data_IF_918205914348
#
_entry.id   IF_918205914348
#
_cell.length_a   1.000
_cell.length_b   1.000
_cell.length_c   1.000
_cell.angle_alpha   90.00
_cell.angle_beta   90.00
_cell.angle_gamma   90.00
#
_symmetry.space_group_name_H-M   'P 1'
#
loop_
_entity.id
_entity.type
_entity.pdbx_description
1 polymer ?
#
# COMPACT_ATOMS: atom_id res chain seq x y z
N UNK A 1 20.65 7.27 10.66
CA UNK A 1 19.14 6.97 10.16
C UNK A 1 18.96 5.53 9.54
N UNK A 2 17.74 5.25 9.76
CA UNK A 2 17.22 3.97 9.88
C UNK A 2 17.82 3.44 8.28
N UNK A 3 17.93 2.15 8.57
CA UNK A 3 18.12 1.43 7.29
C UNK A 3 16.96 1.37 6.02
N UNK A 4 16.75 2.15 5.05
CA UNK A 4 15.56 1.79 4.06
C UNK A 4 15.64 0.43 3.69
N UNK A 5 14.49 -0.40 3.99
CA UNK A 5 14.46 -1.68 3.39
C UNK A 5 13.47 -1.36 1.88
N UNK A 6 12.20 -1.00 1.93
CA UNK A 6 11.95 -0.67 0.00
C UNK A 6 12.47 0.71 -0.44
N UNK A 7 12.87 1.02 -1.36
CA UNK A 7 12.77 2.17 -1.87
C UNK A 7 12.47 2.70 -3.31
N UNK A 8 11.48 3.05 -3.73
CA UNK A 8 11.04 3.15 -5.19
C UNK A 8 11.29 4.72 -5.66
N UNK A 9 12.17 4.71 -6.91
CA UNK A 9 12.47 5.31 -7.59
C UNK A 9 12.14 6.24 -9.01
N UNK A 10 11.35 6.89 -9.11
CA UNK A 10 11.15 7.85 -10.46
C UNK A 10 10.18 6.09 -11.13
N UNK A 11 9.00 5.20 -10.57
CA UNK A 11 8.95 4.43 -11.34
C UNK A 11 7.88 4.81 -12.29
N UNK A 12 7.56 4.58 -13.15
CA UNK A 12 6.35 4.68 -14.68
C UNK A 12 6.00 3.13 -14.85
N UNK A 13 4.65 3.21 -14.85
CA UNK A 13 4.15 1.78 -15.31
C UNK A 13 2.90 2.60 -16.34
N UNK A 14 2.46 1.73 -17.52
CA UNK A 14 1.74 2.09 -18.37
C UNK A 14 0.92 0.69 -18.58
N UNK A 15 -0.16 0.43 -18.72
CA UNK A 15 -0.71 -0.22 -19.38
C UNK A 15 -1.33 -0.26 -20.74
N UNK A 16 -0.92 -0.74 -21.77
CA UNK A 16 -1.83 -1.17 -23.27
C UNK A 16 -2.55 -1.78 -23.32
N UNK A 17 -3.90 -1.80 -23.75
CA UNK A 17 -4.75 -2.55 -24.26
C UNK A 17 -5.87 -1.87 -25.21
N UNK A 18 -5.79 -2.66 -26.71
CA UNK A 18 -7.14 -2.68 -27.52
C UNK A 18 -6.84 -1.26 -28.18
N UNK A 19 -5.03 -0.43 -28.36
CA UNK A 19 -4.63 0.51 -28.44
C UNK A 19 -4.89 1.62 -27.55
N UNK A 20 -5.26 1.94 -26.95
CA UNK A 20 -5.30 2.66 -25.57
C UNK A 20 -3.98 2.53 -24.55
N UNK A 21 -3.72 3.50 -24.15
CA UNK A 21 -2.68 3.50 -22.94
C UNK A 21 -3.13 4.29 -21.98
N UNK A 22 -3.08 3.52 -20.73
CA UNK A 22 -3.13 3.97 -19.42
C UNK A 22 -2.10 4.23 -18.56
N UNK A 23 -1.96 4.88 -18.27
CA UNK A 23 -0.95 5.55 -17.60
C UNK A 23 -1.06 5.50 -15.78
N UNK A 24 -0.87 4.57 -15.32
CA UNK A 24 -1.20 3.89 -14.05
C UNK A 24 -0.14 4.51 -12.55
N UNK A 25 0.83 4.86 -13.14
CA UNK A 25 2.23 5.26 -11.95
C UNK A 25 3.25 6.34 -12.76
N UNK A 26 2.97 7.18 -12.58
CA UNK A 26 2.97 8.48 -13.31
C UNK A 26 5.16 9.43 -12.68
N UNK A 27 5.87 8.44 -12.27
CA UNK A 27 7.18 9.31 -11.56
C UNK A 27 6.54 9.04 -10.14
N UNK A 28 6.78 7.81 -9.12
CA UNK A 28 6.31 7.51 -7.80
C UNK A 28 7.69 7.47 -7.10
N UNK A 29 8.13 7.69 -6.17
CA UNK A 29 9.28 7.91 -5.30
C UNK A 29 8.96 7.88 -3.61
N UNK A 30 8.82 6.23 -3.51
CA UNK A 30 8.70 6.25 -1.97
C UNK A 30 9.72 5.59 -1.42
N UNK A 31 9.50 6.06 -0.06
CA UNK A 31 10.17 5.27 0.64
C UNK A 31 9.93 4.21 2.00
N UNK A 32 10.57 3.42 2.44
CA UNK A 32 10.03 2.42 3.42
C UNK A 32 11.22 2.10 4.57
N UNK A 33 11.43 2.64 5.84
CA UNK A 33 12.76 2.30 6.36
C UNK A 33 12.12 0.90 7.38
N UNK A 34 12.81 -0.13 8.15
CA UNK A 34 12.84 -1.36 9.04
C UNK A 34 12.09 -1.03 9.95
N UNK A 35 11.11 -1.90 10.09
CA UNK A 35 9.80 -1.70 11.06
C UNK A 35 8.65 -0.69 10.95
N UNK A 36 8.90 0.08 9.74
CA UNK A 36 7.69 1.26 9.62
C UNK A 36 6.67 0.86 9.01
N UNK A 37 5.73 1.53 8.97
CA UNK A 37 4.18 1.53 8.30
C UNK A 37 4.26 2.48 7.47
N UNK A 38 4.26 2.24 6.17
CA UNK A 38 3.29 3.42 5.18
C UNK A 38 2.54 3.39 4.97
N UNK A 39 1.58 4.17 5.03
CA UNK A 39 0.50 4.14 4.22
C UNK A 39 0.37 4.65 3.07
N UNK A 40 -0.01 4.16 1.88
CA UNK A 40 -0.47 5.06 0.74
C UNK A 40 -1.65 4.88 0.65
N UNK A 41 -2.55 6.33 0.73
CA UNK A 41 -3.71 6.25 0.34
C UNK A 41 -4.00 7.30 -0.84
N UNK A 42 -5.16 7.10 -1.38
CA UNK A 42 -5.74 7.92 -2.38
C UNK A 42 -7.20 7.12 -2.94
N UNK A 43 -7.55 7.74 -4.11
CA UNK A 43 -9.02 7.62 -4.71
C UNK A 43 -8.75 5.84 -5.45
N UNK A 44 -9.99 5.31 -5.76
CA UNK A 44 -9.69 3.90 -6.27
C UNK A 44 -9.29 4.19 -7.71
N UNK A 45 -8.51 3.50 -8.53
CA UNK A 45 -7.38 4.01 -9.57
C UNK A 45 -6.26 5.08 -9.73
N UNK A 46 -6.18 5.66 -8.61
CA UNK A 46 -4.93 6.39 -8.27
C UNK A 46 -3.44 5.84 -8.13
N UNK A 47 -3.78 3.93 -8.77
CA UNK A 47 -2.40 3.61 -8.89
C UNK A 47 -1.58 2.83 -7.42
N UNK A 48 -2.52 2.80 -7.07
CA UNK A 48 -1.71 2.26 -5.50
C UNK A 48 -1.16 0.65 -5.53
N UNK A 49 -2.33 -0.33 -5.72
CA UNK A 49 -2.06 -1.41 -6.08
C UNK A 49 -1.15 -2.08 -7.20
N UNK A 50 -1.26 -1.13 -8.34
CA UNK A 50 -0.23 -0.92 -9.02
C UNK A 50 1.36 -0.87 -8.85
N UNK A 51 1.64 0.46 -7.81
CA UNK A 51 2.66 0.24 -7.40
C UNK A 51 3.08 -0.75 -5.92
N UNK A 52 2.24 -1.51 -5.93
CA UNK A 52 2.54 -2.54 -4.77
C UNK A 52 2.98 -3.98 -5.68
N UNK A 53 2.25 -4.30 -6.79
CA UNK A 53 2.32 -5.24 -7.33
C UNK A 53 4.00 -5.29 -8.32
N UNK A 54 4.60 -3.78 -8.24
CA UNK A 54 5.77 -3.55 -8.79
C UNK A 54 6.52 -4.34 -7.81
N UNK A 55 6.50 -4.54 -6.60
CA UNK A 55 7.61 -4.69 -5.61
C UNK A 55 8.07 -6.04 -5.50
N UNK A 56 6.77 -6.37 -6.31
CA UNK A 56 6.72 -8.05 -6.28
C UNK A 56 7.00 -7.96 -8.26
N UNK A 57 7.30 -7.31 -8.85
CA UNK A 57 7.83 -7.65 -10.34
C UNK A 57 6.16 -8.58 -10.82
N UNK A 58 5.40 -8.27 -10.82
CA UNK A 58 3.98 -9.03 -10.61
C UNK A 58 3.20 -8.31 -11.64
N UNK A 59 3.58 -6.70 -11.95
CA UNK A 59 2.82 -6.25 -13.10
C UNK A 59 2.52 -7.04 -14.13
N UNK A 60 1.18 -7.02 -14.46
CA UNK A 60 0.91 -8.34 -15.26
C UNK A 60 1.01 -7.43 -16.83
N UNK A 61 1.83 -8.84 -17.62
CA UNK A 61 2.23 -8.61 -18.75
C UNK A 61 1.28 -9.63 -19.78
N UNK A 62 1.05 -9.29 -20.93
CA UNK A 62 1.68 -8.02 -21.72
C UNK A 62 1.71 -6.36 -21.51
N UNK A 63 0.24 -6.29 -21.40
CA UNK A 63 -0.35 -5.15 -20.69
C UNK A 63 0.08 -3.94 -20.32
N UNK A 64 0.57 -4.84 -19.18
CA UNK A 64 1.33 -3.90 -17.96
C UNK A 64 3.25 -4.18 -18.44
N UNK A 65 3.61 -2.21 -18.76
CA UNK A 65 4.97 -2.24 -19.03
C UNK A 65 5.19 -1.16 -18.22
N UNK A 66 6.25 -1.57 -17.32
CA UNK A 66 7.71 -0.38 -16.66
C UNK A 66 8.75 0.09 -17.34
N UNK A 67 8.29 1.02 -17.75
CA UNK A 67 8.85 2.34 -18.70
C UNK A 67 10.47 3.01 -18.27
N UNK A 68 10.34 3.29 -16.50
CA UNK A 68 11.54 3.60 -15.82
C UNK A 68 11.57 3.20 -14.46
N UNK A 69 12.64 3.53 -13.74
CA UNK A 69 12.15 3.48 -12.37
C UNK A 69 13.36 2.58 -11.81
N UNK A 70 13.46 2.55 -10.48
CA UNK A 70 14.00 1.35 -9.90
C UNK A 70 13.23 1.09 -8.61
N UNK A 71 13.31 -0.30 -8.22
CA UNK A 71 12.18 -0.93 -6.69
C UNK A 71 13.61 -1.53 -6.25
N UNK A 72 14.14 -0.86 -5.28
CA UNK A 72 15.31 -1.72 -4.64
C UNK A 72 14.36 -2.13 -2.91
N UNK A 73 14.48 -3.24 -2.85
CA UNK A 73 13.99 -4.55 -2.03
C UNK A 73 15.45 -5.25 -1.38
N UNK A 74 15.31 -4.54 0.10
CA UNK A 74 16.71 -5.04 0.67
C UNK A 74 18.02 -4.99 0.17
N UNK A 75 18.03 -4.08 -0.56
CA UNK A 75 18.97 -3.68 -1.19
C UNK A 75 19.57 -4.19 -2.83
N UNK A 76 18.28 -4.53 -2.93
CA UNK A 76 18.33 -5.84 -4.55
C UNK A 76 17.33 -4.89 -5.35
N UNK A 77 17.58 -4.54 -6.56
CA UNK A 77 17.08 -3.92 -7.51
C UNK A 77 15.47 -5.52 -8.18
N UNK A 78 14.34 -5.40 -7.90
CA UNK A 78 13.94 -6.37 -7.99
C UNK A 78 13.17 -6.47 -9.56
N UNK A 79 13.04 -5.31 -10.15
CA UNK A 79 12.98 -5.10 -11.58
C UNK A 79 14.05 -5.76 -12.28
N UNK A 80 15.28 -5.80 -12.06
CA UNK A 80 16.25 -6.18 -12.93
C UNK A 80 16.41 -7.56 -12.61
N UNK A 81 15.60 -8.58 -12.00
CA UNK A 81 15.63 -9.85 -11.63
C UNK A 81 15.26 -10.58 -12.43
N UNK A 82 15.86 -11.98 -12.81
CA UNK A 82 15.01 -12.92 -13.54
C UNK A 82 14.03 -13.65 -12.28
N UNK A 83 12.97 -14.48 -12.89
CA UNK A 83 11.77 -15.01 -12.37
C UNK A 83 12.48 -16.29 -11.31
N UNK A 84 13.42 -16.72 -11.23
CA UNK A 84 13.52 -17.58 -10.44
C UNK A 84 14.64 -16.90 -9.46
N UNK A 85 15.11 -15.39 -9.30
CA UNK A 85 15.27 -14.87 -8.39
C UNK A 85 13.94 -14.47 -7.54
N UNK A 86 13.27 -13.71 -8.32
CA UNK A 86 11.70 -13.57 -7.62
C UNK A 86 11.16 -14.45 -7.06
N UNK A 87 10.67 -15.40 -7.38
CA UNK A 87 10.22 -17.18 -6.96
C UNK A 87 10.70 -16.84 -5.02
N UNK A 88 12.44 -16.80 -5.12
CA UNK A 88 12.94 -16.93 -3.69
C UNK A 88 13.07 -15.31 -2.94
N UNK A 89 12.57 -14.50 -3.65
CA UNK A 89 12.23 -13.07 -3.08
C UNK A 89 10.71 -13.07 -2.14
N UNK A 90 9.83 -13.07 -3.22
CA UNK A 90 8.14 -13.84 -3.33
C UNK A 90 7.99 -14.77 -2.08
N UNK A 91 7.14 -14.47 -1.04
CA UNK A 91 7.01 -15.12 0.17
C UNK A 91 8.07 -15.06 1.49
N UNK A 92 9.34 -14.95 0.83
CA UNK A 92 10.08 -14.55 1.96
C UNK A 92 11.00 -13.63 2.83
N UNK A 93 11.41 -12.68 1.47
CA UNK A 93 12.27 -11.53 1.41
C UNK A 93 10.67 -10.22 1.78
N UNK A 94 9.49 -10.24 0.85
CA UNK A 94 8.34 -9.30 0.43
C UNK A 94 7.39 -10.38 0.15
N UNK A 95 5.86 -10.11 1.07
CA UNK A 95 5.20 -10.78 1.03
C UNK A 95 3.66 -9.89 0.79
N UNK A 96 2.57 -10.57 -0.22
CA UNK A 96 1.59 -9.52 -0.16
C UNK A 96 0.13 -10.18 0.48
N UNK A 97 -0.81 -9.45 0.81
CA UNK A 97 -2.01 -9.70 1.26
C UNK A 97 -2.89 -8.83 0.33
N UNK A 98 -3.79 -9.99 -0.37
CA UNK A 98 -4.50 -9.01 -1.60
C UNK A 98 -5.62 -8.73 -0.88
N UNK A 99 -6.50 -7.64 -1.82
CA UNK A 99 -7.72 -7.58 -1.56
C UNK A 99 -9.06 -8.22 -1.03
N UNK A 100 -8.85 -9.42 -2.26
CA UNK A 100 -10.13 -10.11 -2.06
C UNK A 100 -9.54 -11.36 -1.07
N UNK A 101 -9.58 -11.53 -0.30
CA UNK A 101 -9.90 -13.00 1.13
C UNK A 101 -10.33 -14.00 0.60
N UNK A 102 -11.77 -13.44 -0.11
CA UNK A 102 -12.86 -15.04 -0.43
C UNK A 102 -12.47 -15.46 -1.81
N UNK A 103 -11.59 -15.55 -2.86
CA UNK A 103 -10.97 -15.30 -3.55
C UNK A 103 -9.46 -15.67 -3.59
N UNK A 104 -8.68 -15.69 -2.84
CA UNK A 104 -7.52 -15.70 -2.72
C UNK A 104 -7.09 -17.43 -2.18
N UNK A 105 -7.61 -17.75 -1.23
CA UNK A 105 -7.72 -19.53 -0.83
C UNK A 105 -7.88 -20.46 -1.72
N UNK A 106 -7.57 -21.40 -1.73
CA UNK A 106 -7.71 -22.41 -2.62
C UNK A 106 -8.66 -23.22 -1.88
N UNK A 107 -10.09 -23.45 -2.59
CA UNK A 107 -10.85 -23.86 -2.06
C UNK A 107 -11.34 -25.69 -2.02
N UNK A 108 -10.19 -26.08 -2.41
CA UNK A 108 -9.99 -27.97 -2.49
C UNK A 108 -8.96 -28.18 -1.59
N UNK A 109 -8.07 -27.40 -1.10
CA UNK A 109 -6.92 -27.47 -0.01
C UNK A 109 -7.16 -27.16 1.33
N UNK A 110 -6.62 -28.08 2.18
CA UNK A 110 -6.89 -27.20 3.25
C UNK A 110 -6.09 -26.13 3.86
N UNK A 111 -6.47 -25.21 5.10
CA UNK A 111 -5.68 -24.12 5.36
C UNK A 111 -4.18 -24.24 6.08
N UNK A 112 -4.03 -25.36 6.57
CA UNK A 112 -2.76 -26.20 6.93
C UNK A 112 -1.94 -25.81 5.36
N UNK A 113 -2.23 -26.74 4.60
CA UNK A 113 -1.70 -27.26 3.18
C UNK A 113 -1.30 -26.13 2.79
N UNK A 114 -1.79 -24.93 2.51
CA UNK A 114 -1.74 -24.00 1.62
C UNK A 114 -0.34 -23.45 2.23
N UNK A 115 -0.37 -23.17 3.74
CA UNK A 115 0.68 -22.88 4.13
C UNK A 115 1.53 -23.30 4.55
N UNK A 116 1.73 -24.65 4.22
CA UNK A 116 2.66 -25.01 4.45
C UNK A 116 3.28 -25.21 3.00
N UNK A 117 2.57 -25.48 1.75
CA UNK A 117 3.52 -25.43 0.69
C UNK A 117 4.47 -24.16 0.93
N UNK A 118 4.00 -23.17 1.23
CA UNK A 118 5.43 -21.72 1.35
C UNK A 118 6.10 -21.80 1.83
N UNK A 119 6.05 -22.77 2.94
CA UNK A 119 7.63 -23.28 4.19
C UNK A 119 7.75 -24.03 3.10
N UNK A 120 7.30 -25.14 2.78
CA UNK A 120 8.50 -25.79 1.75
C UNK A 120 8.74 -25.57 0.60
N UNK A 121 8.48 -24.32 -0.06
CA UNK A 121 8.98 -23.59 -0.97
C UNK A 121 10.49 -22.72 -0.66
N UNK A 122 10.32 -22.26 0.47
CA UNK A 122 11.57 -21.50 0.88
C UNK A 122 12.38 -21.60 1.83
N UNK A 123 11.97 -22.93 3.10
CA UNK A 123 12.51 -23.31 3.78
C UNK A 123 12.81 -24.93 3.80
N UNK A 124 13.17 -25.16 2.39
CA UNK A 124 13.01 -26.60 1.85
C UNK A 124 13.50 -27.86 3.15
N UNK A 125 12.18 -27.67 4.24
CA UNK A 125 11.99 -28.74 5.13
C UNK A 125 10.98 -29.47 4.49
N UNK A 126 10.56 -31.04 5.34
CA UNK A 126 9.79 -31.82 4.71
C UNK A 126 8.70 -31.61 5.04
N UNK A 127 7.66 -32.17 4.90
CA UNK A 127 6.29 -32.34 5.16
C UNK A 127 5.63 -32.52 6.04
N UNK A 128 6.30 -32.90 7.19
CA UNK A 128 5.74 -32.79 8.64
C UNK A 128 6.12 -31.92 8.74
N UNK A 129 7.20 -31.26 9.16
CA UNK A 129 8.22 -29.78 9.45
C UNK A 129 7.36 -28.67 8.78
N UNK A 130 7.21 -28.75 8.08
CA UNK A 130 6.37 -27.49 7.00
C UNK A 130 4.46 -27.40 7.78
N UNK A 131 3.95 -28.72 7.96
CA UNK A 131 3.01 -28.96 8.81
C UNK A 131 2.82 -28.49 9.86
N UNK A 132 3.91 -28.70 10.76
CA UNK A 132 4.31 -28.21 12.15
C UNK A 132 4.49 -26.47 12.05
N UNK A 133 5.06 -25.97 11.32
CA UNK A 133 5.00 -24.53 11.10
C UNK A 133 4.17 -24.28 10.54
N UNK A 134 2.92 -24.50 9.90
CA UNK A 134 1.80 -24.12 9.49
C UNK A 134 0.77 -24.35 10.60
N UNK A 135 0.88 -25.26 11.39
CA UNK A 135 0.18 -25.19 12.77
C UNK A 135 0.20 -24.14 13.88
N UNK A 136 1.98 -23.70 14.14
CA UNK A 136 2.22 -22.77 14.99
C UNK A 136 2.30 -21.04 13.91
N UNK A 137 1.74 -21.24 12.87
CA UNK A 137 1.51 -19.93 12.37
C UNK A 137 -0.17 -19.47 12.44
N UNK A 138 -0.68 -20.69 12.20
CA UNK A 138 -2.24 -20.38 12.37
C UNK A 138 -2.64 -20.35 14.42
N UNK A 139 -1.80 -20.52 15.23
CA UNK A 139 -1.59 -20.47 16.57
C UNK A 139 -1.58 -18.42 16.63
N UNK A 140 -0.64 -18.52 16.00
CA UNK A 140 -0.06 -16.84 15.77
C UNK A 140 -1.17 -15.89 15.27
N UNK A 141 -1.64 -16.38 14.72
CA UNK A 141 -3.19 -15.90 13.88
C UNK A 141 -4.25 -15.59 15.11
N UNK A 142 -4.27 -16.35 15.91
CA UNK A 142 -5.48 -16.91 16.91
C UNK A 142 -6.15 -17.95 16.65
N UNK A 143 -5.70 -18.85 15.73
CA UNK A 143 -6.85 -20.28 15.24
C UNK A 143 -6.15 -21.39 15.70
N UNK A 144 -6.34 -21.96 16.40
CA UNK A 144 -6.33 -23.42 17.12
C UNK A 144 -5.24 -24.17 16.00
N UNK A 145 -4.18 -24.84 16.18
CA UNK A 145 -3.45 -25.27 15.24
C UNK A 145 -3.73 -26.67 14.43
N UNK A 146 -4.70 -27.35 15.48
CA UNK A 146 -5.72 -28.53 15.02
C UNK A 146 -7.08 -28.19 13.82
N UNK A 147 -7.15 -26.92 13.39
CA UNK A 147 -8.00 -26.62 12.19
C UNK A 147 -7.03 -26.85 11.22
N UNK A 148 -5.64 -26.68 11.23
CA UNK A 148 -5.05 -26.64 10.36
C UNK A 148 -5.51 -28.08 8.77
N UNK A 149 -6.28 -28.79 9.28
CA UNK A 149 -6.74 -30.18 8.17
C UNK A 149 -8.31 -29.56 7.66
N UNK A 150 -8.88 -28.60 8.60
CA UNK A 150 -10.13 -28.16 7.33
C UNK A 150 -9.86 -27.10 6.35
N UNK A 151 -11.33 -26.67 5.74
CA UNK A 151 -10.93 -26.27 4.45
C UNK A 151 -11.16 -25.02 4.67
N UNK A 152 -11.44 -24.15 3.66
CA UNK A 152 -11.83 -22.72 3.48
C UNK A 152 -12.89 -22.11 3.92
N UNK A 153 -13.80 -22.97 3.51
CA UNK A 153 -15.50 -22.90 3.72
C UNK A 153 -16.01 -23.13 5.10
N UNK A 154 -15.19 -23.88 5.75
CA UNK A 154 -15.44 -23.77 7.14
C UNK A 154 -14.85 -23.04 8.24
N UNK A 155 -14.36 -21.84 7.69
CA UNK A 155 -13.87 -20.56 8.40
C UNK A 155 -14.81 -19.41 7.86
N UNK A 156 -15.36 -18.21 8.86
CA UNK A 156 -15.33 -17.37 9.07
C UNK A 156 -14.30 -16.10 7.81
N UNK A 157 -15.41 -14.94 7.17
CA UNK A 157 -14.40 -13.73 6.37
C UNK A 157 -13.15 -13.68 7.44
N UNK A 158 -13.75 -13.41 8.72
CA UNK A 158 -12.40 -12.52 9.57
C UNK A 158 -11.43 -13.63 9.66
N UNK A 159 -11.93 -15.15 10.09
CA UNK A 159 -10.82 -16.05 9.77
C UNK A 159 -10.14 -16.44 8.77
N UNK A 160 -10.69 -16.78 7.98
CA UNK A 160 -10.03 -16.52 6.60
C UNK A 160 -9.28 -15.18 5.96
N UNK A 161 -9.54 -14.26 6.52
CA UNK A 161 -8.03 -13.41 6.47
C UNK A 161 -6.83 -13.28 7.57
N UNK A 162 -7.40 -14.07 8.94
CA UNK A 162 -6.67 -14.22 9.52
C UNK A 162 -5.44 -15.46 8.98
N UNK A 163 -6.09 -16.46 8.22
CA UNK A 163 -5.55 -17.60 7.12
C UNK A 163 -4.37 -16.56 6.31
N UNK A 164 -4.81 -15.75 5.71
CA UNK A 164 -4.06 -15.37 4.67
C UNK A 164 -3.08 -14.66 5.06
N UNK A 165 -2.98 -13.93 6.52
CA UNK A 165 -2.26 -13.32 7.51
C UNK A 165 -1.09 -14.28 7.46
N UNK A 166 -1.87 -15.53 8.34
CA UNK A 166 -0.52 -16.86 8.45
C UNK A 166 0.20 -16.98 7.55
N UNK A 167 -0.56 -17.22 6.19
CA UNK A 167 0.92 -17.55 4.63
C UNK A 167 1.69 -16.33 4.35
N UNK A 168 0.83 -15.15 4.46
CA UNK A 168 1.75 -14.20 4.24
C UNK A 168 3.14 -14.26 4.93
N UNK A 169 2.40 -14.75 6.23
CA UNK A 169 3.96 -14.16 7.50
C UNK A 169 4.76 -15.53 7.38
N UNK A 170 4.55 -16.40 6.64
CA UNK A 170 4.82 -18.40 6.75
C UNK A 170 6.50 -17.86 7.09
N UNK A 171 7.11 -17.27 6.35
CA UNK A 171 8.93 -17.24 6.01
C UNK A 171 9.08 -16.60 6.47
N UNK A 172 8.29 -15.53 7.36
CA UNK A 172 8.33 -14.26 8.47
C UNK A 172 8.97 -13.36 7.36
N UNK A 173 8.74 -12.77 6.53
CA UNK A 173 9.08 -11.44 5.32
C UNK A 173 9.39 -10.32 5.99
N UNK A 174 10.79 -9.75 5.69
CA UNK A 174 10.93 -8.30 5.67
C UNK A 174 9.76 -7.37 5.66
N UNK A 175 9.45 -7.54 4.62
CA UNK A 175 8.24 -6.02 3.85
C UNK A 175 7.36 -6.74 3.83
N UNK A 176 5.51 -6.87 4.27
CA UNK A 176 4.40 -7.22 3.92
C UNK A 176 3.75 -5.49 3.31
N UNK A 177 3.14 -6.40 2.16
CA UNK A 177 2.02 -5.46 1.77
C UNK A 177 0.94 -5.77 2.02
N UNK A 178 0.06 -4.59 2.22
CA UNK A 178 -1.10 -5.27 2.48
C UNK A 178 -2.01 -4.28 1.56
N UNK A 179 -2.85 -4.52 0.74
CA UNK A 179 -3.95 -4.05 0.08
C UNK A 179 -5.05 -4.10 -0.13
N UNK A 180 -5.67 -3.15 1.21
CA UNK A 180 -6.91 -3.08 1.67
C UNK A 180 -7.43 -4.56 2.54
N UNK A 181 -6.41 -4.86 3.54
CA UNK A 181 -6.34 -6.36 3.81
C UNK A 181 -7.67 -5.99 4.67
N UNK A 182 -8.68 -5.42 5.25
CA UNK A 182 -9.92 -5.34 5.98
C UNK A 182 -11.26 -5.10 5.26
N UNK A 183 -10.88 -5.17 3.74
CA UNK A 183 -12.11 -4.96 2.96
C UNK A 183 -12.78 -5.92 3.34
N UNK A 184 -14.51 -5.65 3.03
CA UNK A 184 -15.45 -6.76 3.35
C UNK A 184 -15.27 -7.59 4.49
N UNK A 185 -14.79 -6.65 5.79
CA UNK A 185 -14.71 -7.41 6.84
C UNK A 185 -15.85 -6.13 7.95
N UNK A 186 -16.88 -6.71 8.57
CA UNK A 186 -17.36 -6.09 9.67
C UNK A 186 -16.70 -4.84 10.84
N UNK A 187 -17.04 -4.23 11.06
CA UNK A 187 -16.03 -3.06 11.87
C UNK A 187 -15.26 -3.84 13.52
N UNK A 188 -16.03 -5.09 13.67
CA UNK A 188 -15.66 -5.14 14.50
C UNK A 188 -14.32 -6.61 14.56
N UNK A 189 -14.32 -7.06 13.49
CA UNK A 189 -13.34 -8.39 13.06
C UNK A 189 -12.02 -6.75 12.28
N UNK A 190 -12.82 -6.13 11.70
CA UNK A 190 -11.56 -4.83 11.41
C UNK A 190 -10.43 -4.73 12.17
N UNK A 191 -11.12 -4.14 13.05
CA UNK A 191 -10.56 -3.85 14.59
C UNK A 191 -9.21 -4.49 15.03
N UNK A 192 -10.11 -6.04 15.20
CA UNK A 192 -9.38 -6.75 15.87
C UNK A 192 -7.67 -7.92 14.51
N UNK A 193 -8.22 -7.40 13.24
CA UNK A 193 -7.52 -7.85 12.29
C UNK A 193 -5.92 -6.51 12.34
N UNK A 194 -6.64 -5.37 12.16
CA UNK A 194 -5.33 -4.42 12.87
C UNK A 194 -4.71 -4.46 13.70
N UNK A 195 -5.35 -5.06 14.98
CA UNK A 195 -4.51 -5.12 15.98
C UNK A 195 -3.82 -6.13 15.82
N UNK A 196 -4.26 -7.34 15.43
CA UNK A 196 -3.30 -8.30 14.76
C UNK A 196 -2.05 -8.38 14.00
N UNK A 197 -2.54 -7.57 13.25
CA UNK A 197 -1.32 -7.29 12.47
C UNK A 197 -0.12 -6.42 13.15
N UNK A 198 -0.32 -4.99 13.67
CA UNK A 198 0.12 -4.19 14.53
C UNK A 198 1.40 -5.27 15.70
N UNK A 199 0.59 -5.96 16.27
CA UNK A 199 1.18 -7.08 16.90
C UNK A 199 2.29 -7.67 16.09
N UNK A 200 1.98 -8.63 14.96
CA UNK A 200 2.94 -9.52 14.12
C UNK A 200 3.98 -8.34 13.24
N UNK A 201 3.77 -7.04 13.16
CA UNK A 201 4.51 -6.25 12.85
C UNK A 201 5.53 -6.11 13.71
N UNK A 202 5.13 -5.89 15.21
CA UNK A 202 6.42 -5.75 15.96
C UNK A 202 6.67 -7.44 16.41
N UNK A 203 6.65 -8.04 16.33
CA UNK A 203 7.15 -9.36 16.60
C UNK A 203 8.04 -10.11 15.86
N UNK A 204 7.87 -9.60 14.68
CA UNK A 204 9.11 -10.27 13.71
C UNK A 204 9.54 -9.37 12.71
N UNK A 205 9.43 -7.75 13.64
CA UNK A 205 10.66 -6.46 13.20
C UNK A 205 9.87 -6.39 11.92
N UNK A 206 9.04 -6.48 11.37
CA UNK A 206 8.82 -5.97 9.56
C UNK A 206 8.24 -4.89 8.85
N UNK A 207 9.04 -4.32 8.31
CA UNK A 207 8.11 -2.90 7.49
C UNK A 207 6.71 -2.78 6.85
N UNK A 208 5.90 -2.44 6.36
CA UNK A 208 4.33 -2.50 6.40
C UNK A 208 3.89 -1.56 5.38
N UNK A 209 3.82 -2.02 3.91
CA UNK A 209 3.09 -1.17 2.58
C UNK A 209 1.81 -1.22 3.12
N UNK A 210 0.77 -0.41 3.71
CA UNK A 210 -0.64 -0.27 3.88
C UNK A 210 -0.98 0.47 3.24
N UNK A 211 -1.96 -0.11 2.13
CA UNK A 211 -2.86 0.46 1.10
C UNK A 211 -4.21 0.55 1.16
N UNK A 212 -4.64 1.01 1.75
CA UNK A 212 -6.51 1.87 1.54
C UNK A 212 -6.71 3.00 1.25
N UNK A 213 -7.99 3.09 1.81
CA UNK A 213 -8.72 4.61 1.52
C UNK A 213 -9.26 5.00 2.72
N UNK A 214 -9.15 4.56 3.81
CA UNK A 214 -9.45 4.68 5.26
C UNK A 214 -8.70 5.33 5.91
N UNK A 215 -9.10 6.38 6.54
CA UNK A 215 -8.28 7.15 6.41
C UNK A 215 -8.12 6.93 8.30
N UNK A 216 -9.10 5.91 8.92
CA UNK A 216 -9.01 5.77 10.41
C UNK A 216 -8.16 4.85 10.56
N UNK A 217 -8.05 3.96 9.49
CA UNK A 217 -6.68 2.68 10.09
C UNK A 217 -5.76 3.19 9.44
N UNK A 218 -5.43 4.41 8.49
CA UNK A 218 -3.90 4.62 8.65
C UNK A 218 -3.67 5.48 9.46
N UNK A 219 -4.49 6.10 10.26
CA UNK A 219 -4.22 6.46 12.08
C UNK A 219 -3.91 5.77 12.59
N UNK A 220 -4.56 4.75 12.80
CA UNK A 220 -4.24 3.92 13.85
C UNK A 220 -2.75 2.76 13.52
N UNK A 221 -2.40 2.88 12.40
CA UNK A 221 -1.44 2.00 11.96
C UNK A 221 0.04 2.08 11.70
N UNK A 222 -0.26 3.03 10.93
CA UNK A 222 0.84 4.33 10.13
C UNK A 222 1.72 5.18 11.17
N UNK A 223 2.98 4.70 10.44
CA UNK A 223 3.80 6.07 11.42
C UNK A 223 4.54 6.95 10.04
N UNK A 224 4.12 6.94 8.65
CA UNK A 224 4.29 7.75 7.72
C UNK A 224 3.16 7.76 6.44
N UNK A 225 2.95 8.82 6.28
CA UNK A 225 1.36 8.73 4.62
C UNK A 225 2.19 9.29 3.56
N UNK A 226 1.81 8.64 2.51
CA UNK A 226 1.78 9.15 1.31
C UNK A 226 0.14 8.98 0.51
N UNK A 227 -0.03 10.54 -0.12
CA UNK A 227 -1.22 10.40 -0.43
C UNK A 227 -1.15 10.20 -2.37
N UNK A 228 -1.79 9.50 -2.86
CA UNK A 228 -1.33 9.09 -3.91
C UNK A 228 -2.62 9.62 -5.10
N UNK A 229 -2.40 10.34 -6.14
CA UNK A 229 -3.37 10.99 -6.45
C UNK A 229 -3.04 10.73 -8.81
N UNK A 230 -3.39 10.24 -9.46
CA UNK A 230 -3.53 9.98 -11.30
C UNK A 230 -2.23 9.56 -11.22
N UNK A 231 -1.65 8.42 -10.28
CA UNK A 231 -0.16 8.24 -10.60
C UNK A 231 0.97 8.58 -10.04
N UNK A 232 0.74 9.56 -9.21
CA UNK A 232 1.80 10.26 -8.34
C UNK A 232 1.69 10.75 -7.03
N UNK A 233 2.68 11.17 -6.44
CA UNK A 233 2.12 11.21 -4.59
C UNK A 233 2.51 12.66 -4.64
N UNK A 234 1.24 13.25 -4.18
CA UNK A 234 1.28 14.42 -3.86
C UNK A 234 1.47 15.63 -3.17
N UNK A 235 0.97 14.56 -1.92
CA UNK A 235 1.98 14.68 -0.28
C UNK A 235 2.55 13.64 0.19
N UNK A 236 3.31 14.07 1.31
CA UNK A 236 3.82 12.88 2.13
C UNK A 236 4.40 13.39 3.39
N UNK A 237 4.05 12.65 4.26
CA UNK A 237 4.83 13.25 5.64
C UNK A 237 4.83 12.22 6.96
N UNK A 238 4.82 12.80 8.21
CA UNK A 238 4.60 11.43 9.14
C UNK A 238 2.87 11.66 9.57
N UNK A 239 2.50 10.80 9.86
CA UNK A 239 1.04 10.71 10.61
C UNK A 239 0.63 12.30 11.26
N UNK A 240 1.63 13.28 12.07
CA UNK A 240 1.27 14.32 12.33
C UNK A 240 1.30 15.57 10.55
N UNK A 241 2.06 15.16 10.33
CA UNK A 241 2.33 16.51 9.28
C UNK A 241 1.01 15.97 8.36
N UNK A 242 0.58 15.12 7.74
CA UNK A 242 -0.57 14.80 7.29
C UNK A 242 -1.83 15.06 7.63
N UNK A 243 -2.17 14.71 8.88
CA UNK A 243 -3.52 14.95 9.62
C UNK A 243 -4.13 16.39 10.30
N UNK A 244 -2.57 16.83 10.88
CA UNK A 244 -2.96 18.16 11.46
C UNK A 244 -2.14 19.61 10.78
N UNK A 245 -1.12 18.73 9.56
CA UNK A 245 -0.88 19.92 8.25
C UNK A 245 -1.07 19.54 7.10
N UNK A 246 -1.83 19.61 6.75
CA UNK A 246 -2.69 19.01 5.09
C UNK A 246 -2.22 20.38 4.01
N UNK A 247 -1.38 19.97 3.53
CA UNK A 247 -0.89 20.93 2.48
C UNK A 247 -1.58 20.83 1.10
N UNK A 248 -1.65 19.76 0.69
CA UNK A 248 -2.23 19.61 -0.76
C UNK A 248 -4.02 19.93 -1.08
N UNK A 249 -4.47 20.29 -1.58
CA UNK A 249 -5.83 20.48 -1.85
C UNK A 249 -6.90 19.22 -1.68
N UNK A 250 -6.07 18.15 -2.85
CA UNK A 250 -6.30 16.88 -2.84
C UNK A 250 -6.90 16.46 -1.13
N UNK A 251 -5.71 16.33 -0.36
CA UNK A 251 -5.25 15.77 0.86
C UNK A 251 -6.55 15.94 1.85
N UNK A 252 -6.89 18.12 1.83
CA UNK A 252 -7.83 18.56 2.26
C UNK A 252 -9.33 17.91 2.01
N UNK A 253 -9.12 17.93 1.12
CA UNK A 253 -10.49 17.03 0.32
C UNK A 253 -10.43 15.87 0.53
N UNK A 254 -10.15 15.03 0.68
CA UNK A 254 -10.02 13.64 1.05
C UNK A 254 -10.50 13.69 2.77
N UNK A 255 -9.80 14.65 3.54
CA UNK A 255 -10.49 14.54 4.94
C UNK A 255 -11.42 15.31 4.82
N UNK A 256 -12.03 16.32 4.52
CA UNK A 256 -13.39 17.43 4.52
C UNK A 256 -14.54 16.13 4.03
N UNK A 257 -14.03 14.72 3.36
CA UNK A 257 -15.28 13.95 3.02
C UNK A 257 -15.40 13.42 3.86
N UNK A 258 -14.86 13.32 5.32
CA UNK A 258 -15.18 12.33 6.24
C UNK A 258 -15.65 12.68 6.97
N UNK A 259 -16.79 11.97 7.87
CA UNK A 259 -17.30 12.42 8.71
C UNK A 259 -16.87 13.01 10.48
N UNK A 260 -17.14 14.15 10.01
CA UNK A 260 -16.63 14.61 11.96
C UNK A 260 -17.19 13.81 12.86
N UNK A 261 -16.81 13.45 13.86
CA UNK A 261 -17.98 12.81 14.83
C UNK A 261 -18.14 13.67 15.65
N UNK A 262 -17.38 15.10 16.19
CA UNK A 262 -17.50 15.83 16.95
C UNK A 262 -18.70 16.85 16.86
N UNK A 263 -18.56 17.39 15.35
CA UNK A 263 -19.58 17.73 14.75
C UNK A 263 -20.08 16.97 13.94
N UNK A 264 -21.25 16.59 14.25
CA UNK A 264 -22.70 15.54 13.41
C UNK A 264 -23.66 16.08 12.46
N UNK A 265 -23.56 18.14 12.52
CA UNK A 265 -24.03 18.91 11.56
C UNK A 265 -23.31 19.22 10.42
N UNK A 266 -22.23 18.99 10.79
CA UNK A 266 -21.42 19.59 10.08
C UNK A 266 -21.49 18.60 7.94
N UNK A 267 -22.15 19.58 7.34
CA UNK A 267 -22.28 18.82 6.02
C UNK A 267 -20.77 18.60 5.44
N UNK A 268 -20.58 17.52 5.03
CA UNK A 268 -19.96 16.47 4.04
C UNK A 268 -19.48 17.28 2.81
N UNK A 269 -18.22 17.26 2.65
CA UNK A 269 -17.34 17.87 1.50
C UNK A 269 -16.97 17.70 0.56
N UNK A 270 -17.69 16.86 -0.52
CA UNK A 270 -16.60 15.65 -1.51
C UNK A 270 -16.13 16.45 -2.33
N UNK A 271 -15.10 15.95 -2.50
CA UNK A 271 -14.10 16.25 -3.67
C UNK A 271 -14.75 16.30 -4.91
N UNK A 272 -15.31 17.33 -5.43
CA UNK A 272 -15.74 17.91 -7.05
C UNK A 272 -15.22 16.63 -8.25
N UNK A 273 -16.22 16.38 -8.99
CA UNK A 273 -15.93 15.88 -10.05
C UNK A 273 -15.67 14.44 -9.86
N UNK A 274 -14.99 13.83 -10.81
CA UNK A 274 -14.39 12.48 -11.11
C UNK A 274 -12.82 12.42 -11.19
N UNK A 275 -12.42 11.51 -10.95
CA UNK A 275 -10.34 11.16 -11.40
C UNK A 275 -10.30 11.45 -12.80
N UNK A 276 -9.54 12.09 -13.18
CA UNK A 276 -9.26 11.71 -14.46
C UNK A 276 -8.70 10.52 -15.07
N UNK A 277 -8.83 10.63 -16.02
CA UNK A 277 -9.11 9.55 -17.18
C UNK A 277 -7.67 9.28 -17.52
N UNK A 278 -7.08 8.28 -17.14
CA UNK A 278 -5.87 7.77 -17.02
C UNK A 278 -5.01 7.32 -18.17
N UNK A 279 -6.12 7.40 -19.07
CA UNK A 279 -5.48 7.62 -20.88
C UNK A 279 -5.44 8.75 -20.90
N UNK A 280 -5.91 9.46 -20.73
CA UNK A 280 -6.17 10.94 -21.39
C UNK A 280 -5.65 11.99 -20.00
N UNK A 281 -4.52 12.02 -19.05
CA UNK A 281 -4.32 12.92 -18.30
C UNK A 281 -4.42 14.67 -18.30
N UNK A 282 -5.03 14.92 -17.72
CA UNK A 282 -4.75 16.72 -17.68
C UNK A 282 -3.24 16.97 -18.07
N UNK A 283 -2.84 18.22 -18.35
CA UNK A 283 -1.84 18.47 -18.70
C UNK A 283 -1.40 19.18 -16.78
N UNK A 284 -0.15 19.81 -16.99
CA UNK A 284 0.30 20.45 -15.64
C UNK A 284 -0.32 19.40 -14.26
N UNK A 285 -0.29 20.00 -13.30
CA UNK A 285 -0.78 19.50 -11.65
C UNK A 285 -2.61 18.45 -12.13
N UNK A 286 -2.11 17.68 -11.87
CA UNK A 286 -3.58 16.51 -12.63
C UNK A 286 -4.73 16.54 -11.60
N UNK A 287 -4.33 17.27 -10.25
CA UNK A 287 -5.95 17.70 -9.52
C UNK A 287 -6.44 18.89 -10.18
N UNK A 288 -5.85 19.68 -11.13
CA UNK A 288 -6.43 21.35 -11.35
C UNK A 288 -7.68 21.47 -11.57
N UNK A 289 -8.31 20.53 -12.29
CA UNK A 289 -9.68 20.39 -13.12
C UNK A 289 -10.69 20.55 -11.83
N UNK A 290 -10.12 19.70 -10.36
CA UNK A 290 -10.79 19.52 -9.74
C UNK A 290 -10.65 20.46 -7.97
N UNK A 291 -9.38 21.17 -8.61
CA UNK A 291 -9.14 21.75 -7.01
C UNK A 291 -9.68 23.53 -7.40
N UNK A 292 -10.33 23.83 -6.09
CA UNK A 292 -10.99 24.99 -5.99
C UNK A 292 -9.87 25.90 -5.66
N UNK A 293 -8.42 25.63 -5.13
CA UNK A 293 -7.74 26.92 -5.69
C UNK A 293 -6.38 26.89 -7.21
N UNK A 294 -7.02 26.19 -7.87
CA UNK A 294 -6.76 26.34 -9.27
C UNK A 294 -6.44 27.30 -9.68
N UNK A 295 -5.16 27.82 -10.48
CA UNK A 295 -4.51 29.22 -11.08
C UNK A 295 -4.18 28.30 -12.74
N UNK A 296 -4.41 29.59 -13.37
CA UNK A 296 -3.54 29.29 -14.82
C UNK A 296 -2.07 28.61 -15.05
N UNK A 297 -1.23 28.36 -14.17
CA UNK A 297 -0.12 27.76 -14.07
C UNK A 297 0.00 25.93 -13.75
N UNK A 298 -1.09 25.58 -12.90
CA UNK A 298 -1.47 24.45 -12.41
C UNK A 298 -2.23 23.61 -13.96
N UNK A 299 -2.87 24.27 -14.47
CA UNK A 299 -3.50 23.78 -15.81
C UNK A 299 -2.19 23.95 -17.31
N UNK A 300 -0.89 24.33 -16.74
CA UNK A 300 0.31 24.24 -17.85
C UNK A 300 1.00 23.20 -17.30
N UNK A 301 1.95 23.74 -15.80
CA UNK A 301 3.06 23.24 -15.77
C UNK A 301 2.99 22.46 -14.48
N UNK A 302 4.02 20.96 -14.10
CA UNK A 302 3.73 20.03 -12.86
C UNK A 302 4.19 21.11 -11.91
N UNK A 303 3.37 20.84 -10.49
CA UNK A 303 3.74 21.58 -9.31
C UNK A 303 5.18 20.74 -8.98
N UNK A 304 6.19 21.46 -8.63
CA UNK A 304 7.72 21.02 -8.05
C UNK A 304 7.41 20.10 -6.45
N UNK A 305 8.06 19.68 -6.40
CA UNK A 305 8.00 18.54 -4.47
C UNK A 305 8.72 19.88 -4.26
N UNK A 306 8.05 20.33 -2.91
CA UNK A 306 8.40 21.13 -2.09
C UNK A 306 8.70 20.40 -1.03
N UNK A 307 9.52 20.82 -0.31
CA UNK A 307 9.90 20.57 0.81
C UNK A 307 9.12 21.40 2.18
N UNK A 308 7.95 20.96 3.22
CA UNK A 308 7.45 21.71 4.13
C UNK A 308 8.78 21.52 5.13
N UNK A 309 8.89 20.67 5.35
CA UNK A 309 9.73 20.13 6.53
C UNK A 309 11.04 19.30 6.50
N UNK A 310 11.56 18.31 7.34
CA UNK A 310 12.43 17.11 7.26
C UNK A 310 12.08 16.33 6.75
N UNK A 311 10.61 15.88 6.87
CA UNK A 311 9.51 14.45 6.79
C UNK A 311 8.39 14.68 5.84
N UNK A 312 7.81 16.03 5.93
CA UNK A 312 6.46 16.70 4.80
C UNK A 312 7.38 17.13 3.37
N UNK A 313 6.39 16.85 2.80
CA UNK A 313 6.77 17.33 1.32
C UNK A 313 5.08 17.38 1.04
N UNK A 314 5.15 18.58 -0.11
CA UNK A 314 3.55 19.06 -1.34
C UNK A 314 4.45 18.51 -2.61
N UNK A 315 3.11 18.21 -3.50
CA UNK A 315 3.66 18.89 -5.04
C UNK A 315 2.20 19.60 -5.41
N UNK A 316 2.43 21.05 -4.71
CA UNK A 316 1.54 21.92 -4.96
C UNK A 316 2.43 23.50 -5.23
N UNK A 317 1.92 24.28 -6.19
CA UNK A 317 2.41 25.22 -6.52
C UNK A 317 1.71 26.52 -5.56
N UNK A 318 0.79 26.17 -4.29
CA UNK A 318 0.58 27.32 -2.95
C UNK A 318 1.87 27.08 -2.35
N UNK A 319 2.33 26.14 -2.23
CA UNK A 319 3.66 26.01 -1.38
C UNK A 319 5.12 26.70 -2.06
N UNK A 320 5.21 27.11 -3.44
CA UNK A 320 6.63 27.00 -3.84
C UNK A 320 7.38 28.23 -3.10
N UNK A 321 6.91 29.25 -3.13
CA UNK A 321 7.63 30.53 -2.07
C UNK A 321 7.68 29.98 -0.61
N UNK A 322 7.38 29.07 0.33
CA UNK A 322 7.46 28.83 1.59
C UNK A 322 8.65 28.84 1.81
N UNK A 323 9.82 28.18 1.16
CA UNK A 323 11.76 28.66 1.47
C UNK A 323 11.73 29.62 1.46
N UNK A 324 11.16 31.01 1.12
CA UNK A 324 12.22 32.03 0.58
C UNK A 324 11.31 32.63 2.04
N UNK A 325 10.48 32.50 2.96
CA UNK A 325 10.18 32.79 4.40
C UNK A 325 11.07 32.68 5.35
N UNK A 326 10.56 31.47 5.34
CA UNK A 326 11.85 30.62 6.39
C UNK A 326 13.31 30.81 6.68
N UNK A 327 14.13 31.35 5.61
CA UNK A 327 15.39 31.95 5.51
C UNK A 327 15.57 33.51 5.89
N UNK A 328 14.32 34.01 5.94
CA UNK A 328 14.32 35.28 6.64
C UNK A 328 14.07 35.85 8.17
N UNK A 329 13.88 34.53 8.81
CA UNK A 329 13.32 34.54 10.10
C UNK A 329 14.38 34.53 11.12
#
# INVERSE_FOLDING_TARGET
MADEILQIRDLRIEFVSEGEVTKAVNGVDLTIAEGKTLGLVGETGAGKTTTALSVLNLVPKPQGKILSGEVILDGVNVLEQSEHEMEKIRGNTVSMIFQDPMSALNPVMSVGEQIAEVVKIHEKVDEKAAMERAREMLETVGIPGERAVEYPHQFSGGMKQRVLIAIALACSPKVLLADEPTTALDVTIQAQVLELMKELKRKFNMAMLMITHDFGIVAEVCDEVSVMYAGKIVEHGTLEDVFDHKCHPYTEGLFNSLPDIDNRKSELKPIKGQMPDPTNLPTGCPFHPRCDYCTERCSQEEPPKVQINDTHYVRCWLYENTKESQLKG
#
